data_IF_463940143306
#
_entry.id   IF_463940143306
#
_cell.length_a   1.000
_cell.length_b   1.000
_cell.length_c   1.000
_cell.angle_alpha   90.00
_cell.angle_beta   90.00
_cell.angle_gamma   90.00
#
_symmetry.space_group_name_H-M   'P 1'
#
loop_
_entity.id
_entity.type
_entity.pdbx_description
1 polymer ?
#
# COMPACT_ATOMS: atom_id res chain seq x y z
N UNK A 1 34.98 21.36 -6.83
CA UNK A 1 34.79 21.54 -5.88
C UNK A 1 32.87 21.60 -6.26
N UNK A 2 32.57 20.61 -5.37
CA UNK A 2 30.67 20.50 -4.79
C UNK A 2 30.94 21.78 -3.97
N UNK A 3 29.72 22.29 -4.32
CA UNK A 3 29.55 23.74 -3.36
C UNK A 3 28.31 22.69 -2.07
N UNK A 4 28.91 22.99 -0.78
CA UNK A 4 28.47 22.23 0.05
C UNK A 4 26.28 22.29 0.39
N UNK A 5 25.60 21.41 0.26
CA UNK A 5 24.54 21.55 0.55
C UNK A 5 24.13 22.34 2.10
N UNK A 6 23.21 23.35 1.50
CA UNK A 6 22.23 23.92 2.49
C UNK A 6 21.04 23.84 2.13
N UNK A 7 20.66 23.06 3.07
CA UNK A 7 19.00 22.92 3.45
C UNK A 7 18.34 24.41 3.48
N UNK A 8 17.14 24.91 2.88
CA UNK A 8 16.08 26.13 2.87
C UNK A 8 15.59 25.99 4.60
N UNK A 9 15.32 26.98 4.77
CA UNK A 9 14.59 27.11 6.40
C UNK A 9 12.75 26.81 6.24
N UNK A 10 12.79 26.40 5.18
CA UNK A 10 11.46 26.06 4.84
C UNK A 10 11.09 24.77 3.92
N UNK A 11 11.37 23.56 4.02
CA UNK A 11 11.09 22.82 3.09
C UNK A 11 10.16 23.15 2.18
N UNK A 12 10.40 22.65 0.93
CA UNK A 12 9.39 22.39 -0.45
C UNK A 12 9.89 21.33 -1.00
N UNK A 13 8.50 20.53 -1.58
CA UNK A 13 8.71 19.61 -2.56
C UNK A 13 8.82 20.12 -3.84
N UNK A 14 9.99 19.15 -4.50
CA UNK A 14 10.48 19.43 -6.23
C UNK A 14 9.92 18.03 -6.37
N UNK A 15 9.32 17.76 -7.29
CA UNK A 15 8.61 16.60 -7.90
C UNK A 15 10.31 15.63 -8.70
N UNK A 16 10.10 14.33 -8.60
CA UNK A 16 11.13 13.49 -8.98
C UNK A 16 12.00 13.29 -7.91
N UNK A 17 11.84 13.17 -6.82
CA UNK A 17 12.65 12.96 -5.72
C UNK A 17 11.57 11.69 -4.83
N UNK A 18 13.16 10.59 -5.22
CA UNK A 18 12.15 9.41 -4.78
C UNK A 18 12.07 7.86 -5.45
N UNK A 19 13.31 8.22 -6.85
CA UNK A 19 13.78 6.93 -7.72
C UNK A 19 12.33 6.65 -7.85
N UNK A 20 12.72 5.09 -7.95
CA UNK A 20 11.61 3.95 -8.36
C UNK A 20 10.17 4.38 -7.72
N UNK A 21 9.45 5.70 -6.79
CA UNK A 21 8.65 5.93 -6.24
C UNK A 21 8.80 7.38 -6.26
N UNK A 22 9.26 8.14 -7.44
CA UNK A 22 9.01 9.02 -7.36
C UNK A 22 7.76 9.67 -8.05
N UNK A 23 7.01 8.68 -8.81
CA UNK A 23 5.71 9.31 -9.68
C UNK A 23 4.53 8.65 -7.89
N UNK A 24 4.93 8.09 -6.93
CA UNK A 24 3.86 8.11 -6.07
C UNK A 24 4.08 8.81 -4.69
N UNK A 25 5.41 9.19 -4.23
CA UNK A 25 5.65 9.63 -3.11
C UNK A 25 4.95 11.03 -2.53
N UNK A 26 4.16 11.11 -2.06
CA UNK A 26 4.00 13.28 -1.74
C UNK A 26 3.58 13.67 -0.48
N UNK A 27 4.20 15.00 -0.32
CA UNK A 27 3.76 15.15 0.99
C UNK A 27 2.39 15.53 1.57
N UNK A 28 1.37 14.87 0.86
CA UNK A 28 0.28 15.37 1.11
C UNK A 28 -0.29 14.01 1.31
N UNK A 29 -1.25 13.24 1.93
CA UNK A 29 -2.09 11.93 1.98
C UNK A 29 -3.67 12.20 1.34
N UNK A 30 -4.23 11.21 1.40
CA UNK A 30 -5.53 11.05 0.96
C UNK A 30 -5.80 10.24 -0.67
N UNK A 31 -7.18 10.44 -0.99
CA UNK A 31 -7.50 9.34 -1.89
C UNK A 31 -6.85 10.28 -3.48
N UNK A 32 -6.37 9.78 -4.39
CA UNK A 32 -6.60 10.59 -4.93
C UNK A 32 -7.36 10.06 -6.45
N UNK A 33 -7.77 8.96 -6.60
CA UNK A 33 -8.76 8.12 -7.53
C UNK A 33 -10.00 7.67 -6.91
N UNK A 34 -11.67 8.07 -7.67
CA UNK A 34 -12.45 6.95 -7.31
C UNK A 34 -12.22 5.85 -7.94
N UNK A 35 -12.04 4.82 -6.34
CA UNK A 35 -11.78 3.11 -7.33
C UNK A 35 -12.53 2.47 -6.01
N UNK A 36 -13.46 1.47 -6.57
CA UNK A 36 -14.06 1.08 -5.43
C UNK A 36 -13.62 -0.20 -5.33
N UNK A 37 -13.56 -0.80 -4.34
CA UNK A 37 -12.29 -2.20 -4.30
C UNK A 37 -13.69 -3.46 -4.31
N UNK A 38 -12.98 -4.63 -4.95
CA UNK A 38 -13.66 -5.57 -5.51
C UNK A 38 -14.41 -6.28 -3.97
N UNK A 39 -15.29 -7.14 -3.46
CA UNK A 39 -15.71 -7.78 -2.14
C UNK A 39 -15.71 -9.26 -2.80
N UNK A 40 -15.05 -10.33 -2.39
CA UNK A 40 -15.82 -11.56 -2.58
C UNK A 40 -16.42 -11.98 -1.75
N UNK A 41 -16.46 -13.58 -1.26
CA UNK A 41 -17.16 -14.60 -0.75
C UNK A 41 -16.58 -15.02 0.53
N UNK A 42 -15.10 -14.95 1.24
CA UNK A 42 -14.94 -15.48 2.23
C UNK A 42 -15.19 -14.04 3.21
N UNK A 43 -15.48 -14.69 4.86
CA UNK A 43 -15.39 -13.35 5.59
C UNK A 43 -14.42 -12.10 5.84
N UNK A 44 -12.88 -12.52 5.35
CA UNK A 44 -11.87 -11.78 5.23
C UNK A 44 -11.70 -11.20 4.04
N UNK A 45 -11.14 -9.92 3.53
CA UNK A 45 -11.21 -9.17 2.37
C UNK A 45 -9.76 -8.36 2.90
N UNK A 46 -8.54 -8.99 1.73
CA UNK A 46 -7.49 -8.79 1.95
C UNK A 46 -6.98 -7.78 0.72
N UNK A 47 -6.77 -6.69 1.05
CA UNK A 47 -6.26 -5.82 -0.12
C UNK A 47 -4.30 -5.48 0.13
N UNK A 48 -3.63 -6.39 -0.79
CA UNK A 48 -2.19 -6.56 -0.07
C UNK A 48 -1.33 -6.34 -1.64
N UNK A 49 -0.45 -6.37 -1.42
CA UNK A 49 1.14 -6.85 -2.00
C UNK A 49 1.99 -8.02 -1.80
N UNK A 50 2.35 -8.86 -2.50
CA UNK A 50 3.23 -9.86 -1.84
C UNK A 50 4.83 -9.02 -1.51
N UNK A 51 4.96 -8.06 -0.47
CA UNK A 51 6.24 -7.70 0.21
C UNK A 51 6.37 -8.43 1.02
N UNK A 52 7.49 -7.78 1.85
CA UNK A 52 7.95 -8.50 3.14
C UNK A 52 6.30 -8.04 4.23
N UNK A 53 5.77 -6.91 4.31
CA UNK A 53 4.97 -6.76 4.81
C UNK A 53 3.39 -7.49 4.55
N UNK A 54 3.10 -7.88 2.99
CA UNK A 54 1.97 -8.43 2.93
C UNK A 54 2.43 -10.01 3.45
N UNK A 55 3.07 -10.35 3.24
CA UNK A 55 3.40 -12.56 3.23
C UNK A 55 3.52 -12.44 4.83
N UNK A 56 3.11 -11.09 5.86
CA UNK A 56 3.45 -11.68 6.99
C UNK A 56 1.48 -11.65 7.56
N UNK A 57 0.74 -11.35 6.60
CA UNK A 57 -0.75 -11.47 7.08
C UNK A 57 -1.34 -12.67 6.58
N UNK A 58 -0.84 -13.08 5.17
CA UNK A 58 -1.28 -14.20 4.30
C UNK A 58 -0.66 -15.19 5.13
N UNK A 59 1.11 -14.99 5.20
CA UNK A 59 0.93 -16.76 6.54
C UNK A 59 0.29 -16.68 7.60
N UNK A 60 -0.14 -15.76 8.12
CA UNK A 60 -0.76 -15.56 9.80
C UNK A 60 -1.90 -16.57 8.81
N UNK A 61 -2.73 -15.98 8.23
CA UNK A 61 -4.13 -16.52 7.89
C UNK A 61 -4.02 -18.03 7.28
N UNK A 62 -3.15 -18.49 6.49
CA UNK A 62 -2.66 -19.78 5.98
C UNK A 62 -2.39 -20.61 7.42
N UNK A 63 -1.89 -19.99 8.33
CA UNK A 63 -0.94 -21.37 9.83
C UNK A 63 -2.30 -20.84 10.57
N UNK A 64 -3.49 -19.91 10.65
CA UNK A 64 -4.60 -20.20 11.21
C UNK A 64 -5.58 -20.83 10.45
N UNK A 65 -5.70 -20.74 9.42
CA UNK A 65 -6.49 -22.35 8.17
C UNK A 65 -5.80 -23.55 8.88
N UNK A 66 -4.43 -23.63 8.83
CA UNK A 66 -3.78 -25.05 8.86
C UNK A 66 -4.14 -25.32 10.43
N UNK A 67 -4.36 -24.38 11.31
CA UNK A 67 -4.90 -25.11 13.02
C UNK A 67 -6.07 -25.04 12.81
N UNK A 68 -7.06 -25.08 11.47
CA UNK A 68 -8.65 -25.56 11.75
C UNK A 68 -9.58 -24.35 12.39
N UNK A 69 -8.73 -22.83 12.53
CA UNK A 69 -9.71 -22.04 12.01
C UNK A 69 -10.55 -21.36 10.74
N UNK A 70 -11.64 -22.06 10.59
CA UNK A 70 -12.65 -21.95 9.30
C UNK A 70 -12.85 -20.29 9.07
N UNK A 71 -12.79 -19.76 10.17
CA UNK A 71 -13.15 -17.87 9.79
C UNK A 71 -12.00 -17.33 9.42
N UNK A 72 -11.10 -17.69 9.06
CA UNK A 72 -9.46 -17.36 8.42
C UNK A 72 -9.37 -17.16 6.55
N UNK A 73 -10.47 -17.67 6.64
CA UNK A 73 -11.21 -17.68 5.22
C UNK A 73 -10.68 -16.80 4.61
N UNK A 74 -10.43 -15.94 3.16
CA UNK A 74 -10.13 -14.85 2.64
C UNK A 74 -10.19 -14.83 1.29
N UNK A 75 -10.15 -13.54 1.00
CA UNK A 75 -9.95 -12.77 -0.40
C UNK A 75 -8.89 -12.20 -0.16
N UNK A 76 -8.05 -12.76 -1.08
CA UNK A 76 -6.54 -11.42 -1.38
C UNK A 76 -6.80 -10.62 -2.84
N UNK A 77 -6.85 -9.54 -2.96
CA UNK A 77 -6.85 -8.61 -3.70
C UNK A 77 -5.36 -8.09 -3.79
N UNK A 78 -5.01 -8.08 -5.31
CA UNK A 78 -3.85 -7.34 -5.35
C UNK A 78 -3.71 -5.17 -5.11
N UNK A 79 -2.93 -4.65 -4.39
CA UNK A 79 -2.76 -3.52 -4.64
C UNK A 79 -1.81 -3.17 -5.11
N UNK A 80 -1.39 -2.65 -5.97
CA UNK A 80 -0.11 -2.34 -6.95
C UNK A 80 0.46 -1.13 -6.22
N UNK A 81 1.17 -1.16 -5.15
CA UNK A 81 1.75 0.28 -4.76
C UNK A 81 2.36 0.95 -5.71
N UNK A 82 2.96 0.30 -6.77
CA UNK A 82 4.39 1.21 -8.20
C UNK A 82 3.43 2.11 -8.69
N UNK A 83 1.41 1.49 -8.96
CA UNK A 83 0.82 2.10 -10.03
C UNK A 83 0.02 3.02 -8.83
N UNK A 84 -0.06 2.91 -7.67
CA UNK A 84 -0.43 3.94 -7.09
C UNK A 84 -1.82 3.75 -5.88
N UNK A 85 -2.34 2.18 -6.54
CA UNK A 85 -3.76 2.03 -5.82
C UNK A 85 -3.85 2.22 -4.79
N UNK A 86 -2.79 2.23 -4.17
CA UNK A 86 -3.24 2.34 -2.38
C UNK A 86 -3.74 4.08 -2.11
N UNK A 87 -4.07 4.73 -3.22
CA UNK A 87 -5.08 6.13 -3.02
C UNK A 87 -6.16 6.19 -3.78
N UNK A 88 -6.26 5.10 -4.10
CA UNK A 88 -7.81 4.61 -4.64
C UNK A 88 -9.23 5.44 -3.20
N UNK A 89 -10.22 5.70 -3.60
CA UNK A 89 -11.22 5.85 -2.78
C UNK A 89 -11.36 5.23 -1.65
N UNK A 90 -11.91 3.99 -2.27
CA UNK A 90 -12.20 2.38 -1.72
C UNK A 90 -10.73 1.99 -0.46
N UNK A 91 -9.96 1.73 -1.08
CA UNK A 91 -8.50 1.99 0.12
C UNK A 91 -8.12 2.65 1.14
N UNK A 92 -8.83 3.88 0.76
CA UNK A 92 -8.04 5.06 1.54
C UNK A 92 -9.32 5.32 2.83
N UNK A 93 -10.85 5.19 2.39
CA UNK A 93 -12.03 4.87 2.96
C UNK A 93 -12.26 4.35 4.56
#
# INVERSE_FOLDING_TARGET
MQDEYTPPPVWTYEAGNGGKFANINRPTAGAREQQDLPVGQHPLQLYSLATPNGVKVTVLLEELLQAGHAGAEYDAWLVSIGKGEQFGSGFVA
#
